data_IF_265960178979
#
_entry.id   IF_265960178979
#
_cell.length_a   1.000
_cell.length_b   1.000
_cell.length_c   1.000
_cell.angle_alpha   90.00
_cell.angle_beta   90.00
_cell.angle_gamma   90.00
#
_symmetry.space_group_name_H-M   'P 1'
#
loop_
_entity.id
_entity.type
_entity.pdbx_description
1 polymer ?
#
# COMPACT_ATOMS: atom_id res chain seq x y z
N UNK A 1 -6.04 5.01 -20.66
CA UNK A 1 -7.26 5.22 -19.80
C UNK A 1 -6.91 3.69 -19.09
N UNK A 2 -6.70 4.10 -17.81
CA UNK A 2 -5.88 2.94 -17.23
C UNK A 2 -7.36 2.50 -16.39
N UNK A 3 -7.64 1.45 -16.33
CA UNK A 3 -8.98 0.76 -15.51
C UNK A 3 -8.63 1.17 -13.77
N UNK A 4 -9.79 1.56 -12.98
CA UNK A 4 -9.29 1.43 -11.99
C UNK A 4 -9.09 0.33 -11.13
N UNK A 5 -7.53 -0.21 -10.59
CA UNK A 5 -7.64 -1.35 -10.18
C UNK A 5 -8.08 -1.37 -8.45
N UNK A 6 -9.03 -1.75 -8.26
CA UNK A 6 -9.59 -2.26 -7.27
C UNK A 6 -9.23 -3.70 -6.51
N UNK A 7 -8.74 -3.54 -5.26
CA UNK A 7 -8.60 -4.75 -4.44
C UNK A 7 -7.67 -5.61 -4.77
N UNK A 8 -7.71 -7.13 -5.01
CA UNK A 8 -7.04 -7.68 -5.34
C UNK A 8 -6.04 -7.61 -6.34
N UNK A 9 -6.62 -6.95 -7.58
CA UNK A 9 -6.00 -6.56 -9.12
C UNK A 9 -4.68 -5.51 -8.55
N UNK A 10 -5.20 -4.34 -7.78
CA UNK A 10 -3.98 -3.58 -7.61
C UNK A 10 -2.51 -3.99 -6.74
N UNK A 11 -2.58 -4.97 -5.89
CA UNK A 11 -1.91 -5.97 -5.31
C UNK A 11 -1.14 -6.65 -6.17
N UNK A 12 -1.70 -7.49 -6.96
CA UNK A 12 -1.42 -8.12 -8.04
C UNK A 12 -0.63 -7.59 -8.96
N UNK A 13 -0.66 -6.10 -9.26
CA UNK A 13 0.33 -4.88 -10.05
C UNK A 13 1.23 -4.61 -9.68
N UNK A 14 0.79 -4.32 -8.28
CA UNK A 14 1.84 -3.82 -7.50
C UNK A 14 2.99 -4.90 -7.39
N UNK A 15 2.75 -6.08 -6.82
CA UNK A 15 3.65 -7.44 -7.06
C UNK A 15 4.48 -7.59 -8.06
N UNK A 16 3.71 -7.36 -9.28
CA UNK A 16 3.94 -7.60 -10.74
C UNK A 16 5.29 -6.33 -11.31
N UNK A 17 4.89 -5.64 -10.53
CA UNK A 17 5.84 -3.73 -10.81
C UNK A 17 6.93 -3.89 -9.98
N UNK A 18 7.28 -4.54 -8.77
CA UNK A 18 7.77 -3.96 -8.17
C UNK A 18 7.28 -3.02 -6.79
N UNK A 19 6.07 -2.93 -6.92
CA UNK A 19 5.84 -0.85 -6.72
C UNK A 19 5.90 -0.22 -7.48
N UNK A 20 6.18 -0.09 -8.51
CA UNK A 20 5.43 0.96 -9.86
C UNK A 20 4.60 1.63 -10.26
N UNK A 21 3.83 0.01 -9.94
CA UNK A 21 2.52 0.20 -10.53
C UNK A 21 1.37 0.01 -9.23
N UNK A 22 0.34 0.27 -8.84
CA UNK A 22 -0.88 -0.20 -7.86
C UNK A 22 -0.84 0.47 -6.79
N UNK A 23 0.40 1.13 -6.72
CA UNK A 23 0.45 2.36 -5.41
C UNK A 23 -0.70 3.31 -5.12
N UNK A 24 -1.30 3.80 -6.30
CA UNK A 24 -2.59 4.43 -6.38
C UNK A 24 -3.77 4.05 -6.24
N UNK A 25 -4.36 4.52 -4.91
CA UNK A 25 -6.09 4.02 -4.72
C UNK A 25 -6.90 5.36 -4.43
N UNK A 26 -7.51 6.15 -5.35
CA UNK A 26 -7.85 6.98 -5.06
C UNK A 26 -7.40 8.30 -4.58
N UNK A 27 -6.14 8.81 -4.86
CA UNK A 27 -5.24 9.58 -4.77
C UNK A 27 -4.74 9.72 -3.10
N UNK A 28 -4.57 8.66 -2.58
CA UNK A 28 -3.57 7.07 -1.64
C UNK A 28 -2.43 6.80 -1.88
N UNK A 29 -1.37 7.07 -1.58
CA UNK A 29 -0.30 6.08 -1.15
C UNK A 29 -0.48 5.37 -0.84
N UNK A 30 -0.51 3.92 -0.86
CA UNK A 30 -0.80 2.60 -0.57
C UNK A 30 0.80 2.22 -0.61
N UNK A 31 1.56 1.31 0.65
CA UNK A 31 2.57 0.64 0.57
C UNK A 31 1.84 -0.80 1.07
N UNK A 32 2.60 -1.75 0.21
CA UNK A 32 2.76 -3.27 0.36
C UNK A 32 3.66 -4.09 1.41
N UNK A 33 2.98 -4.52 2.59
CA UNK A 33 3.56 -4.54 3.62
C UNK A 33 3.54 -6.20 3.44
N UNK A 34 4.53 -6.96 3.19
CA UNK A 34 5.17 -8.45 3.28
C UNK A 34 5.67 -8.80 4.26
N UNK A 35 4.73 -9.52 4.93
CA UNK A 35 5.29 -10.62 6.42
C UNK A 35 5.33 -12.04 6.36
N UNK A 36 5.92 -12.86 6.85
CA UNK A 36 6.54 -13.59 6.99
C UNK A 36 6.23 -14.52 8.18
N UNK A 37 4.61 -15.16 7.91
CA UNK A 37 4.32 -15.29 9.25
C UNK A 37 4.87 -16.81 10.15
N UNK A 38 5.23 -16.34 11.24
CA UNK A 38 6.13 -17.31 12.00
C UNK A 38 6.05 -18.27 12.32
N UNK A 39 4.32 -18.80 12.47
CA UNK A 39 3.97 -20.29 12.66
C UNK A 39 3.79 -20.92 11.55
N UNK A 40 3.30 -20.47 10.42
CA UNK A 40 3.73 -21.39 8.64
C UNK A 40 4.49 -21.22 7.87
N UNK A 41 5.42 -20.21 8.32
CA UNK A 41 6.04 -19.71 7.14
C UNK A 41 5.63 -18.94 5.66
N UNK A 42 4.26 -18.85 5.84
CA UNK A 42 3.78 -18.21 4.60
C UNK A 42 3.83 -16.99 4.67
N UNK A 43 3.96 -16.46 3.14
CA UNK A 43 4.50 -14.80 3.55
C UNK A 43 2.78 -13.78 2.78
N UNK A 44 2.29 -13.44 3.82
CA UNK A 44 1.06 -12.61 3.23
C UNK A 44 1.36 -11.46 3.49
N UNK A 45 1.14 -10.36 2.20
CA UNK A 45 1.06 -9.33 1.57
C UNK A 45 0.02 -8.60 2.02
N UNK A 46 0.10 -7.43 3.10
CA UNK A 46 -1.08 -6.54 3.66
C UNK A 46 -1.06 -5.19 2.66
N UNK A 47 -2.01 -4.66 2.19
CA UNK A 47 -1.60 -3.25 2.11
C UNK A 47 -2.03 -2.37 2.82
N UNK A 48 -0.95 -1.29 3.05
CA UNK A 48 -1.04 -0.26 4.20
C UNK A 48 -0.93 1.10 3.28
N UNK A 49 -2.30 2.01 3.76
CA UNK A 49 -2.33 3.14 3.74
C UNK A 49 -1.14 4.26 4.40
N UNK A 50 -0.17 4.71 3.16
CA UNK A 50 0.79 5.63 3.65
C UNK A 50 0.06 7.15 3.85
N UNK A 51 -0.58 7.88 4.91
CA UNK A 51 -0.84 9.01 5.15
C UNK A 51 0.41 9.53 5.42
N UNK A 52 1.74 10.61 4.68
CA UNK A 52 2.33 11.74 4.83
C UNK A 52 1.87 12.37 6.42
N UNK A 53 2.81 12.32 7.17
CA UNK A 53 2.62 13.28 8.29
C UNK A 53 2.97 14.52 8.10
N UNK A 54 2.05 15.47 7.74
CA UNK A 54 2.07 16.86 7.76
C UNK A 54 3.08 17.23 8.74
N UNK A 55 4.86 17.58 8.92
CA UNK A 55 5.18 18.84 9.49
C UNK A 55 4.84 19.15 10.85
N UNK A 56 4.87 19.07 11.58
CA UNK A 56 3.63 19.94 13.04
C UNK A 56 3.50 21.33 12.64
N UNK A 57 1.93 21.59 12.10
CA UNK A 57 1.42 22.50 12.75
C UNK A 57 0.92 22.86 13.97
N UNK A 58 1.24 24.02 14.17
CA UNK A 58 1.38 24.33 16.08
C UNK A 58 0.11 23.80 16.51
N UNK A 59 -0.02 22.87 17.53
CA UNK A 59 -0.60 22.65 18.37
C UNK A 59 -1.25 23.49 19.62
N UNK A 60 -2.13 24.27 18.61
CA UNK A 60 -3.03 25.27 19.96
C UNK A 60 -3.52 24.57 20.45
N UNK A 61 -3.44 25.16 21.54
CA UNK A 61 -3.92 24.65 23.27
C UNK A 61 -5.18 25.14 23.42
#
# INVERSE_FOLDING_TARGET
MGVPLFGQQHVDRYRETGGEEGHDRQGTTVLLLTTTVRKSGAQRATPLILRRRAEGGPVRG
#
